data_IF_299786759739
#
_entry.id   IF_299786759739
#
_cell.length_a   1.000
_cell.length_b   1.000
_cell.length_c   1.000
_cell.angle_alpha   90.00
_cell.angle_beta   90.00
_cell.angle_gamma   90.00
#
_symmetry.space_group_name_H-M   'P 1'
#
loop_
_entity.id
_entity.type
_entity.pdbx_description
1 polymer ?
#
# COMPACT_ATOMS: atom_id res chain seq x y z
N UNK A 1 9.32 1.01 -21.27
CA UNK A 1 8.66 0.27 -20.73
C UNK A 1 9.36 -0.15 -19.66
N UNK A 2 7.94 -0.26 -18.63
CA UNK A 2 8.21 -1.79 -17.35
C UNK A 2 8.67 -2.67 -17.84
N UNK A 3 8.18 -3.25 -19.08
CA UNK A 3 8.93 -4.53 -19.43
C UNK A 3 10.57 -4.87 -19.44
N UNK A 4 10.87 -3.55 -20.11
CA UNK A 4 12.26 -3.53 -20.61
C UNK A 4 12.80 -3.53 -19.31
N UNK A 5 12.92 -2.12 -18.26
CA UNK A 5 13.13 -2.35 -16.93
C UNK A 5 13.53 -3.31 -16.18
N UNK A 6 12.77 -4.34 -16.51
CA UNK A 6 12.23 -5.72 -15.46
C UNK A 6 13.00 -6.68 -16.28
N UNK A 7 13.47 -6.78 -17.33
CA UNK A 7 14.23 -7.40 -18.09
C UNK A 7 15.42 -7.05 -17.95
N UNK A 8 16.00 -5.93 -17.50
CA UNK A 8 17.33 -5.41 -17.03
C UNK A 8 17.75 -5.94 -16.35
N UNK A 9 16.84 -5.56 -15.13
CA UNK A 9 17.10 -6.15 -13.73
C UNK A 9 16.30 -7.31 -13.56
N UNK A 10 16.09 -8.28 -14.12
CA UNK A 10 16.02 -9.82 -14.33
C UNK A 10 17.39 -10.07 -14.63
N UNK A 11 18.06 -9.72 -15.68
CA UNK A 11 19.59 -10.16 -16.18
C UNK A 11 20.86 -9.63 -15.41
N UNK A 12 20.49 -8.52 -14.77
CA UNK A 12 21.55 -8.34 -13.36
C UNK A 12 21.49 -9.11 -12.15
N UNK A 13 19.89 -9.31 -12.14
CA UNK A 13 19.93 -10.67 -11.06
C UNK A 13 20.23 -11.61 -10.58
N UNK A 14 19.88 -12.22 -12.12
CA UNK A 14 20.81 -13.23 -12.29
C UNK A 14 22.29 -13.23 -12.49
N UNK A 15 22.94 -12.44 -12.48
CA UNK A 15 24.26 -12.84 -12.13
C UNK A 15 24.69 -12.28 -10.72
N UNK A 16 23.84 -11.35 -10.33
CA UNK A 16 24.16 -11.90 -8.44
C UNK A 16 23.48 -12.96 -7.90
N UNK A 17 22.92 -13.68 -8.33
CA UNK A 17 22.32 -15.11 -7.91
C UNK A 17 23.30 -15.69 -7.76
N UNK A 18 24.61 -15.77 -8.98
CA UNK A 18 25.66 -16.99 -8.72
C UNK A 18 26.52 -16.30 -7.91
N UNK A 19 26.77 -15.32 -7.07
CA UNK A 19 27.53 -14.69 -6.54
C UNK A 19 26.83 -14.93 -4.72
N UNK A 20 25.68 -15.64 -4.40
CA UNK A 20 25.25 -16.10 -2.89
C UNK A 20 24.66 -15.48 -2.45
N UNK A 21 24.03 -13.72 -2.40
CA UNK A 21 23.61 -12.61 -1.62
C UNK A 21 22.27 -13.16 -1.33
N UNK A 22 22.82 -12.79 -0.04
CA UNK A 22 21.33 -13.06 0.36
C UNK A 22 19.84 -12.69 0.02
N UNK A 23 18.66 -13.29 -0.28
CA UNK A 23 17.74 -12.50 -0.19
C UNK A 23 17.70 -12.58 -2.30
N UNK A 24 18.19 -12.10 -2.86
CA UNK A 24 18.58 -12.46 -4.38
C UNK A 24 17.59 -13.20 -5.25
N UNK A 25 18.29 -14.33 -4.52
CA UNK A 25 17.11 -15.37 -5.64
C UNK A 25 15.57 -15.31 -5.03
N UNK A 26 15.17 -14.46 -4.27
CA UNK A 26 13.32 -14.47 -3.74
C UNK A 26 13.01 -13.37 -4.64
N UNK A 27 14.07 -12.78 -5.02
CA UNK A 27 13.29 -11.64 -5.75
C UNK A 27 13.49 -12.29 -7.19
N UNK A 28 14.66 -12.47 -7.42
CA UNK A 28 14.50 -13.25 -8.76
C UNK A 28 13.57 -13.73 -9.44
N UNK A 29 13.49 -14.95 -8.09
CA UNK A 29 11.96 -15.97 -8.91
C UNK A 29 10.14 -15.01 -8.61
N UNK A 30 10.45 -14.33 -7.49
CA UNK A 30 9.37 -12.78 -7.48
C UNK A 30 8.96 -12.41 -8.99
N UNK A 31 10.53 -11.97 -9.46
CA UNK A 31 10.30 -10.96 -10.64
C UNK A 31 9.98 -12.19 -11.91
N UNK A 32 10.46 -13.14 -11.88
CA UNK A 32 10.35 -13.84 -12.61
C UNK A 32 8.68 -14.58 -12.71
N UNK A 33 8.38 -14.70 -11.81
CA UNK A 33 6.87 -15.26 -11.58
C UNK A 33 6.09 -14.82 -12.61
N UNK A 34 5.05 -15.96 -13.35
CA UNK A 34 4.67 -15.69 -14.72
C UNK A 34 3.17 -14.97 -14.01
N UNK A 35 2.67 -15.00 -12.99
CA UNK A 35 1.51 -13.75 -12.21
C UNK A 35 2.19 -12.21 -12.40
N UNK A 36 3.21 -12.12 -11.95
CA UNK A 36 3.99 -10.73 -11.19
C UNK A 36 3.95 -10.09 -12.79
N UNK A 37 4.70 -11.39 -14.01
CA UNK A 37 4.56 -10.65 -15.56
C UNK A 37 3.43 -10.01 -16.08
N UNK A 38 2.36 -11.39 -15.68
CA UNK A 38 0.61 -10.85 -16.44
C UNK A 38 0.45 -9.65 -16.08
N UNK A 39 0.06 -9.45 -14.23
CA UNK A 39 0.11 -8.26 -13.43
C UNK A 39 0.84 -6.97 -14.62
N UNK A 40 1.90 -7.08 -14.51
CA UNK A 40 3.29 -5.90 -15.21
C UNK A 40 2.35 -5.49 -16.28
N UNK A 41 2.44 -6.43 -17.62
CA UNK A 41 1.59 -6.51 -18.77
C UNK A 41 0.28 -5.50 -18.87
N UNK A 42 -0.47 -6.34 -17.97
CA UNK A 42 -1.70 -5.55 -17.72
C UNK A 42 -1.91 -4.29 -17.48
N UNK A 43 -0.60 -3.46 -16.38
CA UNK A 43 -0.39 -2.32 -15.89
C UNK A 43 0.33 -1.28 -16.73
N UNK A 44 0.79 -2.34 -18.08
CA UNK A 44 1.36 -1.57 -19.07
C UNK A 44 0.42 -0.93 -20.08
N UNK A 45 -0.09 -1.92 -20.29
CA UNK A 45 -1.53 -1.80 -21.24
C UNK A 45 -2.73 -0.72 -20.34
N UNK A 46 -3.38 -0.49 -18.97
CA UNK A 46 -3.65 0.03 -18.52
C UNK A 46 -3.16 1.61 -18.22
N UNK A 47 -2.19 1.84 -18.08
CA UNK A 47 -1.41 3.05 -18.28
C UNK A 47 -1.30 3.97 -19.35
N UNK A 48 -1.18 2.57 -20.92
CA UNK A 48 -1.78 3.54 -22.25
C UNK A 48 -2.36 4.51 -22.04
N UNK A 49 -3.66 3.22 -22.04
CA UNK A 49 -4.99 3.53 -21.52
C UNK A 49 -5.10 5.02 -20.75
N UNK A 50 -4.87 5.07 -19.94
CA UNK A 50 -5.02 6.34 -18.75
C UNK A 50 -4.22 7.25 -19.45
N UNK A 51 -3.24 7.68 -19.61
CA UNK A 51 -2.89 8.67 -20.53
C UNK A 51 -3.87 9.38 -21.97
N UNK A 52 -4.65 8.37 -22.06
CA UNK A 52 -5.66 9.30 -23.44
C UNK A 52 -6.48 8.73 -22.67
N UNK A 53 -7.35 8.49 -21.53
CA UNK A 53 -8.72 8.40 -21.12
C UNK A 53 -9.48 9.78 -21.58
N UNK A 54 -10.52 9.42 -21.94
CA UNK A 54 -11.40 10.52 -21.44
C UNK A 54 -11.77 11.44 -20.55
N UNK A 55 -12.29 12.79 -20.46
CA UNK A 55 -12.49 13.26 -18.85
C UNK A 55 -14.12 13.12 -18.97
N UNK A 56 -14.80 12.67 -17.81
CA UNK A 56 -15.85 12.21 -17.70
C UNK A 56 -16.76 13.81 -17.65
N UNK A 57 -17.78 13.76 -18.29
CA UNK A 57 -18.70 14.64 -18.73
C UNK A 57 -19.45 15.20 -17.66
N UNK A 58 -19.94 14.56 -16.61
CA UNK A 58 -20.21 14.59 -15.04
C UNK A 58 -19.68 13.13 -14.32
N UNK A 59 -20.00 13.54 -13.17
CA UNK A 59 -19.64 12.46 -12.12
C UNK A 59 -20.83 12.07 -11.09
N UNK A 60 -21.77 12.24 -11.78
CA UNK A 60 -23.20 11.64 -10.77
C UNK A 60 -24.28 11.37 -12.25
N UNK A 61 -23.87 10.40 -13.07
CA UNK A 61 -24.89 10.13 -14.13
C UNK A 61 -25.95 8.90 -13.28
N UNK A 62 -26.16 8.90 -12.38
CA UNK A 62 -26.85 7.92 -11.61
C UNK A 62 -27.92 8.88 -10.58
N UNK A 63 -27.55 10.36 -10.76
CA UNK A 63 -28.36 11.28 -9.79
C UNK A 63 -28.81 11.96 -10.88
N UNK A 64 -28.07 12.43 -11.84
CA UNK A 64 -29.14 12.98 -13.01
C UNK A 64 -30.13 11.91 -13.73
N UNK A 65 -29.51 10.82 -13.85
CA UNK A 65 -31.11 9.91 -14.23
C UNK A 65 -31.70 8.98 -13.54
N UNK A 66 -31.91 9.33 -12.25
CA UNK A 66 -33.08 9.58 -11.34
C UNK A 66 -33.96 10.81 -11.45
N UNK A 67 -33.02 12.14 -11.37
CA UNK A 67 -34.13 13.33 -11.75
C UNK A 67 -34.77 13.19 -13.40
N UNK A 68 -34.62 12.46 -14.38
CA UNK A 68 -35.00 12.46 -15.76
C UNK A 68 -36.21 11.53 -15.75
N UNK A 69 -35.73 10.58 -14.46
CA UNK A 69 -36.60 9.54 -14.73
C UNK A 69 -38.51 10.49 -13.38
N UNK A 70 -37.56 10.92 -12.73
CA UNK A 70 -39.37 11.32 -11.86
C UNK A 70 -39.65 12.63 -12.90
N UNK A 71 -38.74 13.44 -13.97
CA UNK A 71 -39.46 14.27 -14.77
C UNK A 71 -40.38 13.64 -16.14
N UNK A 72 -40.23 12.49 -16.26
CA UNK A 72 -40.91 11.54 -16.73
C UNK A 72 -42.36 10.90 -16.54
N UNK A 73 -42.12 10.67 -15.12
CA UNK A 73 -43.46 10.59 -14.66
C UNK A 73 -44.65 11.53 -14.95
N UNK A 74 -43.94 12.61 -14.33
CA UNK A 74 -45.23 13.93 -14.76
C UNK A 74 -45.36 13.67 -15.61
N UNK A 75 -44.80 13.55 -16.88
CA UNK A 75 -45.17 13.97 -18.28
C UNK A 75 -46.58 12.97 -19.22
N UNK A 76 -46.99 13.51 -19.96
CA UNK A 76 -47.96 12.56 -20.60
C UNK A 76 -47.44 11.27 -20.67
N UNK A 77 -48.47 10.11 -20.41
CA UNK A 77 -47.94 8.82 -20.80
C UNK A 77 -47.71 7.87 -21.76
N UNK A 78 -47.13 8.63 -22.91
CA UNK A 78 -46.91 8.32 -24.19
C UNK A 78 -46.26 7.01 -24.56
N UNK A 79 -46.17 5.97 -25.06
CA UNK A 79 -45.62 4.69 -25.73
C UNK A 79 -44.23 4.90 -25.26
N UNK A 80 -43.34 5.95 -25.99
CA UNK A 80 -41.92 6.32 -25.54
C UNK A 80 -41.69 6.76 -24.86
N UNK A 81 -42.46 7.38 -23.72
CA UNK A 81 -42.52 8.16 -22.09
C UNK A 81 -42.55 7.03 -21.25
N UNK A 82 -43.11 5.62 -21.33
CA UNK A 82 -43.09 4.85 -21.10
C UNK A 82 -42.02 3.60 -21.09
N UNK A 83 -41.21 3.19 -22.49
CA UNK A 83 -40.42 2.78 -22.91
C UNK A 83 -38.92 3.12 -22.56
N UNK A 84 -38.81 4.23 -22.84
CA UNK A 84 -37.60 5.19 -21.55
C UNK A 84 -37.96 4.89 -20.19
N UNK A 85 -38.64 5.48 -19.51
CA UNK A 85 -38.59 4.70 -18.37
C UNK A 85 -38.32 3.26 -17.86
N UNK A 86 -38.65 2.32 -18.78
CA UNK A 86 -38.59 1.13 -18.58
C UNK A 86 -37.31 0.97 -18.66
N UNK A 87 -36.48 1.34 -19.84
CA UNK A 87 -34.76 1.40 -19.98
C UNK A 87 -34.10 1.91 -18.80
N UNK A 88 -34.48 3.17 -18.52
CA UNK A 88 -33.98 4.07 -17.32
C UNK A 88 -33.89 3.25 -15.90
N UNK A 89 -34.72 2.54 -15.44
CA UNK A 89 -34.91 1.78 -14.39
C UNK A 89 -34.22 0.70 -14.86
N UNK A 90 -33.79 -0.02 -15.81
CA UNK A 90 -33.74 -1.71 -15.88
C UNK A 90 -32.08 -1.20 -14.83
N UNK A 91 -32.21 -2.52 -14.31
CA UNK A 91 -30.84 -2.86 -13.33
C UNK A 91 -29.43 -2.86 -14.29
N UNK A 92 -29.45 -3.45 -15.34
CA UNK A 92 -28.19 -3.36 -16.12
C UNK A 92 -27.60 -1.43 -16.10
N UNK A 93 -28.54 -1.00 -16.69
CA UNK A 93 -28.16 0.59 -16.63
C UNK A 93 -27.82 1.25 -15.46
N UNK A 94 -28.98 1.15 -14.20
CA UNK A 94 -29.11 1.50 -13.09
C UNK A 94 -27.44 0.60 -11.85
N UNK A 95 -27.80 0.05 -11.77
CA UNK A 95 -27.25 -0.67 -10.57
C UNK A 95 -25.51 -0.96 -11.35
N UNK A 96 -25.31 -1.61 -12.99
CA UNK A 96 -24.09 -1.85 -13.19
C UNK A 96 -23.44 -0.78 -14.00
N UNK A 97 -24.09 -0.01 -14.70
CA UNK A 97 -23.44 0.49 -15.93
C UNK A 97 -23.68 2.35 -14.93
N UNK A 98 -24.61 3.00 -14.53
CA UNK A 98 -24.16 4.05 -13.70
C UNK A 98 -23.80 4.16 -12.76
N UNK A 99 -23.56 3.03 -11.97
CA UNK A 99 -22.82 2.54 -10.86
C UNK A 99 -21.26 2.75 -10.98
N UNK A 100 -20.86 2.14 -11.91
CA UNK A 100 -19.74 1.90 -12.44
C UNK A 100 -18.69 3.13 -12.93
N UNK A 101 -20.06 3.89 -13.80
CA UNK A 101 -19.72 5.03 -14.44
C UNK A 101 -19.48 6.13 -13.30
N UNK A 102 -20.23 6.25 -12.11
CA UNK A 102 -19.78 7.40 -10.85
C UNK A 102 -18.86 6.79 -10.28
N UNK A 103 -18.70 5.83 -10.07
CA UNK A 103 -17.28 4.75 -9.16
C UNK A 103 -16.24 5.23 -10.21
N UNK A 104 -15.88 4.91 -10.99
CA UNK A 104 -14.90 5.27 -12.10
C UNK A 104 -14.59 6.88 -12.63
N UNK A 105 -15.60 7.75 -12.57
CA UNK A 105 -15.29 9.08 -12.35
C UNK A 105 -15.24 10.00 -11.26
N UNK A 106 -15.30 9.37 -10.34
CA UNK A 106 -15.26 9.95 -8.65
C UNK A 106 -13.60 9.62 -8.69
N UNK A 107 -13.27 8.50 -9.22
CA UNK A 107 -12.13 7.24 -8.62
C UNK A 107 -12.52 7.07 -7.25
N UNK A 108 -13.25 6.63 -7.09
CA UNK A 108 -13.91 5.91 -5.73
C UNK A 108 -13.71 4.24 -5.60
N UNK A 109 -12.56 4.15 -6.40
CA UNK A 109 -12.40 2.69 -6.62
C UNK A 109 -10.79 2.60 -5.65
N UNK A 110 -10.65 3.37 -5.33
CA UNK A 110 -9.55 2.93 -4.38
C UNK A 110 -9.48 2.69 -3.29
N UNK A 111 -9.01 1.58 -2.14
CA UNK A 111 -9.26 1.10 -1.14
C UNK A 111 -9.60 2.26 0.07
N UNK A 112 -10.80 2.21 0.51
CA UNK A 112 -10.71 3.37 1.46
C UNK A 112 -9.66 3.01 2.37
N UNK A 113 -8.86 3.84 2.89
CA UNK A 113 -8.23 3.54 4.23
C UNK A 113 -9.20 3.85 5.52
N UNK A 114 -8.61 3.22 6.71
CA UNK A 114 -9.15 3.73 7.74
C UNK A 114 -9.05 5.05 8.16
N UNK A 115 -10.21 5.97 8.97
CA UNK A 115 -9.81 7.06 9.33
C UNK A 115 -8.86 7.12 10.29
N UNK A 116 -7.67 7.80 10.15
CA UNK A 116 -6.88 8.21 11.40
C UNK A 116 -7.20 8.42 12.46
N UNK A 117 -7.08 7.82 13.89
CA UNK A 117 -7.60 8.00 14.83
C UNK A 117 -8.07 9.86 15.09
N UNK A 118 -8.88 10.45 15.98
CA UNK A 118 -8.74 11.64 16.59
C UNK A 118 -7.92 12.25 17.39
N UNK A 119 -6.82 11.54 17.67
CA UNK A 119 -5.82 11.73 18.54
C UNK A 119 -4.53 11.10 18.74
N UNK A 120 -4.16 11.79 17.34
CA UNK A 120 -2.87 11.47 16.46
C UNK A 120 -2.01 12.74 17.16
N UNK A 121 -0.99 13.05 18.14
CA UNK A 121 -0.29 13.74 18.49
C UNK A 121 0.72 14.53 17.23
N UNK A 122 0.53 16.17 17.35
CA UNK A 122 0.68 16.72 15.88
C UNK A 122 2.39 16.57 15.39
N UNK A 123 3.00 15.78 16.32
CA UNK A 123 4.19 15.51 16.28
C UNK A 123 4.99 14.16 16.68
N UNK A 124 3.82 13.03 16.51
CA UNK A 124 3.74 11.78 16.25
C UNK A 124 5.14 11.20 15.17
N UNK A 125 6.72 11.01 15.76
CA UNK A 125 7.47 10.18 14.46
C UNK A 125 7.00 9.15 14.52
N UNK A 126 6.62 8.82 12.99
CA UNK A 126 6.38 7.47 12.03
C UNK A 126 6.90 6.57 13.04
N UNK A 127 6.22 5.43 14.01
CA UNK A 127 6.76 4.23 14.19
C UNK A 127 7.09 3.30 13.36
N UNK A 128 8.25 2.77 13.26
CA UNK A 128 8.40 1.60 11.96
C UNK A 128 8.26 0.54 13.18
N UNK A 129 8.11 -0.75 12.04
CA UNK A 129 8.47 -2.25 12.54
C UNK A 129 9.78 -2.23 11.55
N UNK A 130 10.66 -3.35 12.84
CA UNK A 130 11.89 -3.42 12.10
C UNK A 130 12.17 -5.06 12.53
N UNK A 131 12.26 -5.82 11.21
CA UNK A 131 12.85 -7.09 11.22
C UNK A 131 14.30 -7.53 11.31
N UNK A 132 14.56 -8.48 12.12
CA UNK A 132 15.84 -8.42 12.22
C UNK A 132 15.99 -10.36 12.44
N UNK A 133 16.94 -10.89 11.38
CA UNK A 133 17.37 -12.27 11.63
C UNK A 133 17.75 -12.59 12.09
N UNK A 134 18.51 -13.00 13.49
CA UNK A 134 19.42 -13.75 14.32
C UNK A 134 19.91 -14.52 13.64
N UNK A 135 20.71 -14.84 12.59
CA UNK A 135 21.28 -16.22 12.30
C UNK A 135 22.38 -16.69 13.43
N UNK A 136 22.14 -16.86 14.48
CA UNK A 136 23.68 -17.53 15.59
C UNK A 136 24.30 -15.90 15.64
N UNK A 137 24.04 -14.78 15.23
CA UNK A 137 25.03 -13.51 15.37
C UNK A 137 24.53 -12.55 16.22
N UNK A 138 24.96 -11.56 16.95
CA UNK A 138 24.15 -10.60 17.49
C UNK A 138 24.08 -9.28 16.89
N UNK A 139 22.77 -8.76 17.19
CA UNK A 139 22.03 -7.49 16.61
C UNK A 139 23.33 -6.62 15.61
N UNK A 140 24.30 -6.63 16.35
CA UNK A 140 25.25 -5.10 16.32
C UNK A 140 24.88 -4.08 16.72
N UNK A 141 23.86 -3.81 17.58
CA UNK A 141 23.13 -2.54 18.42
C UNK A 141 23.71 -2.70 19.54
N UNK A 142 23.54 -1.39 20.25
CA UNK A 142 23.60 -1.09 21.83
C UNK A 142 22.89 -0.43 22.47
N UNK A 143 22.14 -0.71 23.06
CA UNK A 143 20.79 0.05 23.70
C UNK A 143 21.47 0.95 25.27
N UNK A 144 20.93 2.30 25.48
CA UNK A 144 20.82 2.84 26.56
C UNK A 144 19.73 3.35 26.99
N UNK A 145 19.17 3.47 28.28
CA UNK A 145 18.17 4.11 29.18
C UNK A 145 18.21 5.87 29.19
N UNK A 146 17.23 6.20 28.71
CA UNK A 146 17.32 7.83 29.31
C UNK A 146 16.97 8.16 30.28
N UNK A 147 18.21 8.78 31.21
CA UNK A 147 17.98 9.11 32.85
C UNK A 147 16.71 9.72 33.17
N UNK A 148 16.03 10.31 32.33
CA UNK A 148 15.01 11.51 32.47
C UNK A 148 13.36 10.85 32.39
N UNK A 149 13.36 10.51 31.18
CA UNK A 149 12.13 10.48 30.10
C UNK A 149 12.04 8.10 30.58
N UNK A 150 13.22 7.87 30.95
CA UNK A 150 13.33 6.44 31.32
C UNK A 150 12.96 5.55 29.51
N UNK A 151 13.22 6.09 28.51
CA UNK A 151 13.00 5.59 27.15
C UNK A 151 14.32 5.09 26.97
N UNK A 152 14.15 3.62 26.35
CA UNK A 152 15.07 3.07 25.67
C UNK A 152 15.82 3.66 24.43
N UNK A 153 16.88 3.55 23.96
CA UNK A 153 17.47 4.11 22.76
C UNK A 153 18.18 3.10 21.99
N UNK A 154 19.01 3.45 20.38
CA UNK A 154 19.91 3.29 19.95
C UNK A 154 20.63 3.92 20.62
N UNK A 155 22.12 3.36 21.25
CA UNK A 155 22.66 4.07 21.24
C UNK A 155 23.95 3.87 20.68
N UNK A 156 24.24 3.21 19.77
CA UNK A 156 25.51 2.73 18.55
C UNK A 156 25.16 1.89 18.04
N UNK A 157 25.27 1.35 16.74
CA UNK A 157 24.95 0.65 15.75
C UNK A 157 26.74 0.53 15.54
N UNK A 158 26.87 -1.14 15.32
CA UNK A 158 28.58 -1.63 15.25
C UNK A 158 28.29 -1.91 13.77
N UNK A 159 29.44 -1.15 13.23
CA UNK A 159 29.81 -1.51 11.92
C UNK A 159 30.26 -2.60 11.52
N UNK A 160 29.59 -3.15 10.03
CA UNK A 160 29.25 -4.45 9.90
C UNK A 160 28.97 -5.10 10.64
N UNK A 161 27.89 -4.92 11.42
CA UNK A 161 27.01 -6.38 12.28
C UNK A 161 25.95 -6.36 11.31
N UNK A 162 24.93 -6.72 11.81
CA UNK A 162 23.48 -7.12 11.74
C UNK A 162 22.51 -5.57 11.05
N UNK A 163 21.95 -4.89 12.41
CA UNK A 163 22.04 -3.94 12.03
C UNK A 163 22.27 -2.72 11.07
N UNK A 164 23.52 -2.72 11.08
CA UNK A 164 24.47 -1.79 10.29
C UNK A 164 23.86 -2.14 8.47
N UNK A 165 24.03 -3.76 8.75
CA UNK A 165 24.05 -4.17 7.28
C UNK A 165 22.18 -4.05 6.44
N UNK A 166 21.27 -4.33 7.42
CA UNK A 166 19.74 -4.12 6.81
C UNK A 166 20.26 -2.59 7.07
N UNK A 167 20.26 -1.37 7.31
CA UNK A 167 19.98 0.12 7.02
C UNK A 167 19.07 0.13 7.63
N UNK A 168 18.44 -0.84 8.80
CA UNK A 168 16.82 -0.17 9.15
C UNK A 168 16.94 0.51 10.72
N UNK A 169 18.20 0.29 11.26
CA UNK A 169 18.12 0.81 12.66
C UNK A 169 19.79 1.51 12.48
N UNK A 170 18.69 2.78 13.54
CA UNK A 170 19.87 4.08 13.71
C UNK A 170 20.12 4.25 15.38
N UNK A 171 21.31 5.28 15.28
CA UNK A 171 21.56 5.34 16.60
C UNK A 171 20.41 6.63 16.70
N UNK A 172 20.01 7.05 17.76
CA UNK A 172 18.86 7.99 18.37
C UNK A 172 17.30 6.99 17.76
N UNK A 173 17.59 6.13 17.17
CA UNK A 173 16.20 5.38 17.36
C UNK A 173 15.80 4.96 18.91
N UNK A 174 14.39 5.48 18.84
CA UNK A 174 13.72 4.95 20.65
C UNK A 174 12.79 3.57 20.28
N UNK A 175 12.98 2.51 21.28
CA UNK A 175 12.56 1.78 20.99
C UNK A 175 11.55 1.26 21.90
N UNK A 176 9.85 1.44 21.39
CA UNK A 176 8.56 1.11 21.81
C UNK A 176 8.38 -0.17 22.21
N UNK A 177 8.52 -1.07 21.46
CA UNK A 177 8.55 -2.44 21.56
C UNK A 177 9.70 -3.48 20.62
N UNK A 178 9.42 -4.85 21.79
CA UNK A 178 10.67 -6.15 21.08
C UNK A 178 10.03 -6.87 21.31
N UNK A 179 9.99 -7.96 20.03
CA UNK A 179 9.46 -9.25 20.03
C UNK A 179 7.89 -9.44 20.19
N UNK A 180 6.41 -8.00 20.75
CA UNK A 180 5.68 -8.40 21.20
C UNK A 180 5.41 -7.68 22.54
N UNK A 181 6.63 -7.25 23.07
CA UNK A 181 6.90 -7.00 24.34
C UNK A 181 7.19 -5.31 24.80
N UNK A 182 6.41 -4.48 25.18
CA UNK A 182 6.45 -3.34 25.38
C UNK A 182 8.05 -2.92 26.34
N UNK A 183 8.43 -1.92 26.07
CA UNK A 183 10.37 -1.73 26.40
C UNK A 183 9.98 -0.39 27.54
N UNK A 184 9.07 0.14 27.82
CA UNK A 184 8.63 1.17 28.78
C UNK A 184 8.65 0.55 30.38
N UNK A 185 9.35 1.38 30.71
CA UNK A 185 10.39 0.84 32.16
C UNK A 185 10.80 0.08 32.23
N UNK A 186 11.27 -1.02 31.58
CA UNK A 186 12.65 -2.29 31.44
C UNK A 186 13.76 -1.67 31.80
N UNK A 187 14.69 -2.25 32.06
CA UNK A 187 16.00 -2.03 32.17
C UNK A 187 16.85 -2.60 31.38
N UNK A 188 17.83 -1.82 30.30
CA UNK A 188 18.20 -2.30 28.92
C UNK A 188 18.58 -4.06 29.45
N UNK A 189 19.44 -4.36 30.32
CA UNK A 189 19.74 -6.08 30.56
C UNK A 189 18.16 -7.02 30.43
N UNK A 190 16.66 -6.33 30.56
CA UNK A 190 15.49 -7.07 30.82
C UNK A 190 15.53 -6.93 28.62
N UNK A 191 15.80 -5.63 28.37
CA UNK A 191 15.30 -5.57 26.75
C UNK A 191 16.10 -6.73 26.47
N UNK A 192 17.34 -6.75 26.37
CA UNK A 192 18.38 -7.84 25.78
C UNK A 192 17.58 -8.81 26.01
N UNK A 193 16.91 -9.65 27.17
CA UNK A 193 16.61 -10.72 27.40
C UNK A 193 15.53 -11.05 26.35
N UNK A 194 14.75 -10.54 25.55
CA UNK A 194 13.92 -10.58 25.29
C UNK A 194 14.21 -10.47 23.83
N UNK A 195 15.50 -10.38 23.39
CA UNK A 195 15.69 -10.07 22.03
C UNK A 195 16.08 -11.68 21.01
#
# INVERSE_FOLDING_TARGET
GLSHVLTLVLQELSLLCKRDVNGIGVLYDLLRSRWLQALLKIYECLQHYLGKRPAPLTLQAGALTREVVELLREAPQSGEIRELRRLLRAPHLKAALLSAHDTVAQKDFEPTLPPLPDNIPENEEAMRIVCLVKNNQPLGATIKRHEITGDITVARVIHGGLADRSGLLYAGDKLVEVNGVPVEGLEPEQVISIL
#
